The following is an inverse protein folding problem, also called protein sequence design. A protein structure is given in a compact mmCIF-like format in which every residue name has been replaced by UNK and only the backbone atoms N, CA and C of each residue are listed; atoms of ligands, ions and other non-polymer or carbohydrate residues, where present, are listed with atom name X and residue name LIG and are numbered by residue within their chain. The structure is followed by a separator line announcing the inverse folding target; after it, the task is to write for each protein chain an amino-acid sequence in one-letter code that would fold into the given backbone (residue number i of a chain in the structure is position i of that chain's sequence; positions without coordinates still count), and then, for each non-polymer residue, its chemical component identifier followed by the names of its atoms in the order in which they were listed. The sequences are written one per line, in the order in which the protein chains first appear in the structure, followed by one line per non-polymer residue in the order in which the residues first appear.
data_IF_519895145892
#
_entry.id   IF_519895145892
#
_cell.length_a   1.000
_cell.length_b   1.000
_cell.length_c   1.000
_cell.angle_alpha   90.00
_cell.angle_beta   90.00
_cell.angle_gamma   90.00
#
_symmetry.space_group_name_H-M   'P 1'
#
loop_
_entity.id
_entity.type
_entity.pdbx_description
1 polymer ?
#
# COMPACT_ATOMS: atom_id res chain seq x y z
N UNK A 1 -31.59 -10.33 -11.23
CA UNK A 1 -30.00 -9.84 -11.19
C UNK A 1 -29.96 -10.10 -9.68
N UNK A 2 -29.13 -11.11 -9.19
CA UNK A 2 -28.82 -11.17 -7.90
C UNK A 2 -27.63 -10.39 -7.86
N UNK A 3 -27.99 -9.63 -6.87
CA UNK A 3 -26.96 -8.61 -6.07
C UNK A 3 -26.01 -9.72 -5.20
N UNK A 4 -25.01 -10.48 -5.73
CA UNK A 4 -23.99 -10.86 -4.67
C UNK A 4 -23.60 -10.00 -3.53
N UNK A 5 -23.66 -10.06 -2.70
CA UNK A 5 -23.13 -9.91 -0.98
C UNK A 5 -22.03 -9.58 -0.74
N UNK A 6 -21.23 -9.19 -0.43
CA UNK A 6 -19.98 -8.90 -0.07
C UNK A 6 -19.43 -10.55 0.93
N UNK A 7 -20.87 -10.57 1.72
CA UNK A 7 -20.40 -11.84 2.78
C UNK A 7 -20.43 -12.84 1.79
N UNK A 8 -20.20 -13.30 0.66
CA UNK A 8 -21.02 -14.56 -0.07
C UNK A 8 -19.38 -15.12 -0.65
N UNK A 9 -18.41 -14.14 -0.43
CA UNK A 9 -17.15 -14.99 -0.83
C UNK A 9 -16.53 -14.50 0.18
N UNK A 10 -16.38 -13.90 1.48
CA UNK A 10 -15.85 -13.31 2.29
C UNK A 10 -15.50 -14.90 3.12
N UNK A 11 -16.44 -15.48 3.64
CA UNK A 11 -17.26 -16.40 4.60
C UNK A 11 -16.06 -17.88 3.97
N UNK A 12 -16.31 -18.37 3.05
CA UNK A 12 -15.75 -19.03 2.17
C UNK A 12 -14.35 -19.40 2.34
N UNK A 13 -13.65 -18.18 2.00
CA UNK A 13 -12.07 -17.71 2.21
C UNK A 13 -11.55 -17.63 3.18
N UNK A 14 -12.19 -17.42 4.40
CA UNK A 14 -11.70 -18.00 5.53
C UNK A 14 -12.09 -18.40 6.40
N UNK A 15 -13.24 -19.72 6.02
CA UNK A 15 -13.20 -20.79 6.28
C UNK A 15 -11.72 -21.83 5.98
N UNK A 16 -11.53 -21.66 4.84
CA UNK A 16 -10.29 -22.00 4.28
C UNK A 16 -9.51 -21.83 5.16
N UNK A 17 -9.19 -21.05 5.77
CA UNK A 17 -7.78 -20.54 6.68
C UNK A 17 -8.01 -21.03 8.34
N UNK A 18 -9.46 -21.90 8.71
CA UNK A 18 -9.73 -21.98 9.69
C UNK A 18 -9.92 -20.66 10.44
N UNK A 19 -10.73 -19.86 10.17
CA UNK A 19 -11.32 -18.12 10.50
C UNK A 19 -12.70 -18.78 10.47
N UNK A 20 -13.46 -17.73 11.26
CA UNK A 20 -14.76 -17.49 11.02
C UNK A 20 -14.82 -16.01 11.77
N UNK A 21 -15.87 -14.76 10.96
CA UNK A 21 -16.30 -13.72 11.17
C UNK A 21 -17.31 -13.61 12.21
N UNK A 22 -17.36 -13.05 13.32
CA UNK A 22 -18.27 -13.45 13.92
C UNK A 22 -18.88 -11.75 14.45
N UNK A 23 -19.97 -11.52 14.63
CA UNK A 23 -20.29 -9.81 15.51
C UNK A 23 -20.15 -10.13 17.20
N UNK A 24 -19.49 -9.53 17.93
CA UNK A 24 -19.40 -9.11 19.08
C UNK A 24 -19.92 -8.25 19.54
N UNK A 25 -20.62 -8.23 20.94
CA UNK A 25 -21.60 -6.93 21.39
C UNK A 25 -21.17 -6.13 22.25
N UNK A 26 -19.60 -5.64 22.42
CA UNK A 26 -18.76 -4.68 22.61
C UNK A 26 -17.79 -4.73 21.59
N UNK A 27 -17.37 -5.42 20.53
CA UNK A 27 -16.09 -5.34 19.30
C UNK A 27 -16.39 -5.40 18.08
N UNK A 28 -17.59 -4.91 18.20
CA UNK A 28 -18.23 -4.98 16.12
C UNK A 28 -17.84 -6.36 15.97
N UNK A 29 -16.79 -6.64 15.05
CA UNK A 29 -16.67 -8.11 14.33
C UNK A 29 -15.27 -8.19 15.12
N UNK A 30 -15.08 -9.59 15.36
CA UNK A 30 -13.88 -10.49 15.83
C UNK A 30 -13.70 -11.42 14.37
N UNK A 31 -12.29 -11.87 14.33
CA UNK A 31 -11.94 -13.08 13.51
C UNK A 31 -11.38 -13.88 14.80
N UNK A 32 -12.08 -15.51 14.63
CA UNK A 32 -12.07 -16.14 15.72
C UNK A 32 -11.28 -17.47 14.82
N UNK A 33 -10.57 -18.64 15.40
CA UNK A 33 -10.03 -19.22 14.56
C UNK A 33 -10.52 -20.71 15.20
N UNK A 34 -11.12 -21.50 14.19
CA UNK A 34 -11.93 -22.56 14.76
C UNK A 34 -11.43 -23.95 15.14
N UNK A 35 -9.83 -23.91 14.51
CA UNK A 35 -9.13 -25.09 15.09
C UNK A 35 -8.02 -24.38 16.10
N UNK A 36 -7.31 -24.84 16.42
CA UNK A 36 -5.83 -24.30 17.12
C UNK A 36 -4.70 -23.94 16.23
N UNK A 37 -4.14 -22.75 16.30
CA UNK A 37 -3.08 -22.43 15.11
C UNK A 37 -1.32 -22.89 15.93
N UNK A 38 -0.84 -23.85 15.31
CA UNK A 38 0.65 -24.05 15.92
C UNK A 38 1.30 -22.00 15.72
N UNK A 39 2.30 -22.21 17.08
CA UNK A 39 3.33 -20.87 16.48
C UNK A 39 4.07 -21.59 15.12
N UNK A 40 4.30 -19.66 14.63
CA UNK A 40 5.13 -19.80 13.38
C UNK A 40 4.38 -19.77 12.40
N UNK A 41 2.46 -20.69 12.45
CA UNK A 41 1.59 -20.46 11.20
C UNK A 41 1.53 -19.13 10.57
N UNK A 42 1.74 -19.05 8.86
CA UNK A 42 0.95 -18.25 8.66
C UNK A 42 -0.52 -18.25 8.27
N UNK A 43 -1.17 -17.52 9.29
CA UNK A 43 -2.84 -17.47 8.83
C UNK A 43 -3.14 -16.73 7.79
N UNK A 44 -2.94 -15.71 7.24
CA UNK A 44 -3.20 -14.83 6.29
C UNK A 44 -1.91 -13.53 5.71
N UNK A 45 -2.03 -13.87 4.12
CA UNK A 45 -0.64 -12.77 3.42
C UNK A 45 -1.95 -12.01 2.32
N UNK A 46 -2.86 -11.16 2.51
CA UNK A 46 -3.41 -10.30 1.70
C UNK A 46 -2.21 -9.50 1.31
N UNK A 47 -2.97 -9.15 -0.40
CA UNK A 47 -2.02 -7.87 -1.01
C UNK A 47 -2.57 -7.08 -0.26
N UNK A 48 -1.37 -5.95 0.35
CA UNK A 48 -1.96 -4.24 0.61
C UNK A 48 -2.62 -3.61 -0.21
N UNK A 49 -3.89 -3.08 0.27
CA UNK A 49 -5.35 -2.49 -0.72
C UNK A 49 -4.69 -1.39 -1.50
N UNK A 50 -3.71 -0.54 -0.46
CA UNK A 50 -3.05 1.04 -0.97
C UNK A 50 -1.71 0.80 -0.18
N UNK A 51 -0.88 1.67 -0.10
CA UNK A 51 0.37 1.89 0.07
C UNK A 51 0.87 3.17 -0.38
N UNK A 52 1.45 3.93 0.58
CA UNK A 52 1.65 5.16 0.27
C UNK A 52 3.07 5.37 1.62
N UNK A 53 4.09 6.03 0.52
CA UNK A 53 5.24 6.40 0.88
C UNK A 53 5.78 7.25 2.91
N UNK A 54 6.03 6.56 3.59
CA UNK A 54 6.57 7.29 4.51
C UNK A 54 7.62 7.96 4.52
N UNK A 55 8.23 9.56 5.00
CA UNK A 55 10.17 9.51 4.97
C UNK A 55 10.55 8.93 5.42
N UNK A 56 11.68 8.35 4.90
CA UNK A 56 12.35 7.32 5.12
C UNK A 56 13.72 7.86 4.85
N UNK A 57 14.73 7.85 6.00
CA UNK A 57 16.08 7.96 5.19
C UNK A 57 16.79 7.19 4.60
N UNK A 58 16.43 5.64 4.01
CA UNK A 58 16.43 4.83 3.49
C UNK A 58 15.41 5.17 2.32
N UNK A 59 15.96 5.30 0.45
CA UNK A 59 15.02 5.59 -0.08
C UNK A 59 14.75 3.89 -0.60
N UNK A 60 13.12 4.00 -1.45
CA UNK A 60 12.59 2.64 -1.44
C UNK A 60 11.98 2.63 -2.78
N UNK A 61 11.21 1.52 -3.41
CA UNK A 61 10.37 1.11 -4.73
C UNK A 61 8.77 1.50 -4.01
N UNK A 62 8.10 2.47 -4.71
CA UNK A 62 6.81 2.79 -4.01
C UNK A 62 6.12 1.92 -4.61
N UNK A 63 6.66 1.03 -5.26
CA UNK A 63 5.17 -0.10 -5.90
C UNK A 63 5.42 -0.90 -4.49
N UNK A 64 7.07 -2.02 -4.59
CA UNK A 64 7.65 -3.39 -3.64
C UNK A 64 7.88 -3.01 -2.45
N UNK A 65 8.21 -1.91 -2.04
CA UNK A 65 9.11 -1.16 -1.09
C UNK A 65 10.01 -2.13 -0.15
N UNK A 66 10.53 -2.82 -1.85
CA UNK A 66 12.16 -2.66 -1.80
C UNK A 66 12.71 -1.50 -1.42
N UNK A 67 13.91 -1.88 -0.40
CA UNK A 67 14.82 -0.49 -0.03
C UNK A 67 15.83 -0.45 -1.32
N UNK A 68 16.52 0.92 -0.93
CA UNK A 68 17.58 0.87 -2.27
C UNK A 68 19.01 0.61 -1.10
N UNK A 69 20.30 0.13 -1.71
CA UNK A 69 21.20 0.46 -0.79
C UNK A 69 21.41 1.61 -1.54
N UNK A 70 21.54 2.48 0.00
CA UNK A 70 22.37 3.82 -0.11
C UNK A 70 23.79 3.92 -0.59
N UNK A 71 24.25 2.73 -0.08
CA UNK A 71 26.07 3.15 -0.07
C UNK A 71 26.70 2.16 -1.62
N UNK A 72 25.31 1.60 -2.34
CA UNK A 72 25.68 1.39 -3.62
C UNK A 72 26.25 2.35 -4.31
N UNK A 73 27.51 1.95 -5.03
CA UNK A 73 28.44 2.64 -6.08
C UNK A 73 28.51 1.83 -6.97
N UNK A 74 27.61 0.96 -7.51
CA UNK A 74 27.12 0.38 -8.58
C UNK A 74 26.85 1.00 -9.51
N UNK A 75 27.20 1.86 -10.66
CA UNK A 75 26.72 2.56 -11.58
C UNK A 75 25.32 1.73 -12.35
N UNK A 76 25.12 0.76 -12.33
CA UNK A 76 23.94 -0.06 -12.66
C UNK A 76 22.85 -0.30 -11.33
N UNK A 77 22.51 -0.05 -10.18
CA UNK A 77 21.29 0.16 -9.48
C UNK A 77 20.92 1.55 -9.63
N UNK A 78 20.64 2.09 -11.17
CA UNK A 78 20.21 3.42 -11.44
C UNK A 78 18.48 3.22 -10.47
N UNK A 79 18.17 3.33 -9.73
CA UNK A 79 16.69 3.89 -9.73
C UNK A 79 16.32 4.95 -10.20
N UNK A 80 15.03 4.46 -11.04
CA UNK A 80 14.50 5.02 -12.01
C UNK A 80 13.34 5.86 -10.94
N UNK A 81 13.25 7.35 -11.44
CA UNK A 81 11.95 8.22 -10.83
C UNK A 81 11.33 8.35 -12.25
N UNK A 82 9.95 8.62 -11.39
CA UNK A 82 8.88 8.97 -12.34
C UNK A 82 9.29 10.52 -12.76
N UNK A 83 9.38 10.50 -14.50
CA UNK A 83 9.98 11.49 -14.95
C UNK A 83 8.82 12.80 -15.13
N UNK A 84 7.58 12.34 -14.49
CA UNK A 84 6.78 13.55 -14.21
C UNK A 84 5.92 14.41 -13.49
N UNK A 85 6.63 13.37 -12.05
CA UNK A 85 6.60 14.29 -10.80
C UNK A 85 7.84 14.84 -9.95
N UNK A 86 8.98 13.27 -10.47
CA UNK A 86 10.01 13.28 -9.73
C UNK A 86 10.82 12.77 -8.60
N UNK A 87 9.41 12.57 -7.87
CA UNK A 87 8.67 12.20 -6.27
C UNK A 87 9.13 10.69 -6.23
N UNK A 88 8.43 10.11 -7.42
CA UNK A 88 8.01 8.35 -7.03
C UNK A 88 9.81 7.45 -7.31
N UNK A 89 10.10 6.58 -6.65
CA UNK A 89 11.63 6.21 -7.11
C UNK A 89 10.78 4.70 -7.15
N UNK A 90 11.36 3.77 -8.40
CA UNK A 90 11.03 2.36 -8.27
C UNK A 90 12.42 1.22 -8.84
N UNK A 91 12.56 -0.05 -8.81
CA UNK A 91 13.11 -0.56 -9.11
C UNK A 91 13.37 -0.62 -10.60
N UNK A 92 12.76 -0.47 -11.07
CA UNK A 92 12.47 -1.07 -12.97
C UNK A 92 10.82 -0.48 -13.11
N UNK A 93 11.15 -0.09 -14.49
CA UNK A 93 9.75 0.17 -15.71
C UNK A 93 9.05 -0.71 -15.00
N UNK A 94 8.34 -2.05 -14.52
CA UNK A 94 7.59 -2.97 -14.31
C UNK A 94 6.97 -2.47 -12.89
N UNK A 95 7.92 -2.22 -11.99
CA UNK A 95 7.33 -1.33 -11.15
C UNK A 95 6.88 0.13 -11.40
N UNK A 96 7.33 0.73 -12.04
CA UNK A 96 6.28 1.86 -12.20
C UNK A 96 5.20 1.59 -13.06
N UNK A 97 4.88 0.65 -14.00
CA UNK A 97 3.85 0.40 -14.57
C UNK A 97 2.67 0.14 -13.46
N UNK A 98 3.17 -0.68 -12.57
CA UNK A 98 2.15 -1.35 -11.80
C UNK A 98 1.80 -0.50 -10.55
N UNK A 99 2.34 0.45 -10.09
CA UNK A 99 2.18 1.39 -9.61
C UNK A 99 1.12 2.74 -10.36
N UNK A 100 1.58 2.82 -11.24
CA UNK A 100 0.70 3.35 -12.40
C UNK A 100 -0.62 3.07 -11.92
N UNK A 101 -1.31 1.74 -12.36
CA UNK A 101 -2.16 0.97 -12.42
C UNK A 101 -3.02 1.02 -10.85
N UNK A 102 -1.98 0.88 -9.94
CA UNK A 102 -2.53 0.88 -8.56
C UNK A 102 -2.88 2.15 -7.69
N UNK A 103 -2.71 3.17 -8.45
CA UNK A 103 -3.05 4.78 -8.07
C UNK A 103 -2.09 5.61 -7.97
N UNK A 104 -0.75 5.04 -8.65
CA UNK A 104 0.60 6.43 -8.61
C UNK A 104 -0.11 7.47 -9.79
N UNK A 105 -1.28 7.50 -11.38
CA UNK A 105 -1.73 8.37 -11.70
C UNK A 105 -2.67 9.09 -10.88
N UNK A 106 -3.08 9.21 -10.01
CA UNK A 106 -3.89 9.89 -9.39
C UNK A 106 -2.81 10.93 -8.18
N UNK A 107 -1.79 10.15 -7.49
CA UNK A 107 -0.70 11.12 -6.80
C UNK A 107 -0.01 11.77 -7.59
N UNK A 108 0.96 11.23 -9.09
CA UNK A 108 1.67 11.95 -9.85
C UNK A 108 0.69 13.36 -10.44
N UNK A 109 0.05 13.58 -10.21
CA UNK A 109 -0.50 14.88 -10.29
C UNK A 109 -1.05 15.44 -9.65
N UNK A 110 -0.85 15.29 -8.31
CA UNK A 110 -1.08 15.82 -7.02
C UNK A 110 0.74 16.25 -7.18
N UNK A 111 1.82 15.72 -6.70
CA UNK A 111 3.24 15.87 -6.55
C UNK A 111 3.43 16.93 -7.22
N UNK A 112 3.32 17.33 -9.09
CA UNK A 112 3.51 17.65 -9.87
C UNK A 112 3.06 19.05 -9.67
N UNK A 113 1.82 19.55 -8.91
CA UNK A 113 1.64 20.61 -8.44
C UNK A 113 2.00 21.32 -6.86
N UNK A 114 2.56 20.59 -6.47
CA UNK A 114 2.94 21.05 -5.59
C UNK A 114 4.28 21.39 -5.13
N UNK A 115 5.25 20.57 -6.07
CA UNK A 115 6.96 20.76 -6.52
C UNK A 115 6.72 22.42 -7.01
N UNK A 116 5.68 22.92 -7.71
CA UNK A 116 5.96 24.08 -8.28
C UNK A 116 5.21 25.24 -7.13
N UNK A 117 4.94 25.16 -6.40
CA UNK A 117 4.27 25.92 -5.18
C UNK A 117 4.58 26.48 -3.36
N UNK A 118 5.65 25.71 -3.25
CA UNK A 118 7.04 25.92 -2.16
C UNK A 118 6.49 25.27 -0.80
N UNK A 119 7.45 24.80 0.47
CA UNK A 119 7.42 24.57 1.28
C UNK A 119 6.18 24.34 2.35
N UNK A 120 5.56 23.27 2.36
CA UNK A 120 4.55 22.86 3.82
C UNK A 120 5.40 22.69 5.06
N UNK A 121 4.86 23.47 5.59
CA UNK A 121 4.60 23.18 7.62
C UNK A 121 4.18 21.97 8.07
N UNK A 122 4.85 21.49 9.29
CA UNK A 122 4.79 20.40 10.15
C UNK A 122 3.56 19.71 10.19
N UNK A 123 2.53 20.62 10.49
CA UNK A 123 1.13 20.12 10.26
C UNK A 123 0.57 19.32 9.14
N UNK A 124 0.98 19.92 8.14
CA UNK A 124 0.64 19.56 6.87
C UNK A 124 0.68 17.94 6.79
N UNK A 125 1.93 17.32 7.07
CA UNK A 125 2.23 16.21 7.05
C UNK A 125 1.68 14.91 6.80
N UNK A 126 0.93 15.09 8.04
CA UNK A 126 -0.29 13.89 8.53
C UNK A 126 -1.21 13.69 7.57
N UNK A 127 -1.64 15.06 7.40
CA UNK A 127 -3.05 15.53 6.04
C UNK A 127 -2.32 15.12 4.73
N UNK A 128 -0.94 15.26 4.49
CA UNK A 128 -0.74 15.03 3.37
C UNK A 128 -1.05 13.46 3.24
N UNK A 129 -0.42 12.64 3.47
CA UNK A 129 -0.05 10.89 3.80
C UNK A 129 -1.56 10.55 4.07
N UNK A 130 -2.87 11.23 4.54
CA UNK A 130 -3.85 10.36 4.65
C UNK A 130 -4.55 10.66 3.04
N UNK A 131 -4.71 11.56 2.63
CA UNK A 131 -4.81 12.31 1.23
C UNK A 131 -4.28 10.95 0.58
N UNK A 132 -2.71 11.30 0.32
CA UNK A 132 -2.20 10.27 -1.11
C UNK A 132 -2.74 8.86 -0.73
N UNK A 133 -3.12 8.57 0.93
CA UNK A 133 -3.95 7.27 0.80
C UNK A 133 -4.97 7.06 0.49
N UNK A 134 -6.18 8.06 0.61
CA UNK A 134 -6.82 7.83 0.15
C UNK A 134 -7.08 7.92 -1.67
N UNK A 135 -6.32 8.93 -2.11
CA UNK A 135 -6.42 9.05 -3.76
C UNK A 135 -5.70 7.34 -3.98
N UNK A 136 -4.92 6.47 -3.54
CA UNK A 136 -4.53 5.73 -3.74
C UNK A 136 -5.50 3.84 -4.05
N UNK A 137 -6.74 4.35 -3.10
CA UNK A 137 -7.90 3.73 -2.81
C UNK A 137 -8.95 3.75 -3.91
N UNK A 138 -8.75 4.97 -4.71
CA UNK A 138 -9.33 5.27 -5.49
C UNK A 138 -9.63 4.61 -7.15
#
# INVERSE_FOLDING_TARGET
MSTTTQSDVLTPFLAQSNLHLNPHPIKGRTLNATTPIPRGTLVLSPPAFATVAVDSPTPFCHYCLTTFDPHSTSTTQKQPRCSACQRAKYCNETCQKQDWKTGHKYLCNTWKRREAGGSSSNLEWEVEKDEEMLLKVL
#
